data_IF_356786975436
#
_entry.id   IF_356786975436
#
_cell.length_a   1.000
_cell.length_b   1.000
_cell.length_c   1.000
_cell.angle_alpha   90.00
_cell.angle_beta   90.00
_cell.angle_gamma   90.00
#
_symmetry.space_group_name_H-M   'P 1'
#
loop_
_entity.id
_entity.type
_entity.pdbx_description
1 polymer ?
#
# COMPACT_ATOMS: atom_id res chain seq x y z
N UNK A 1 -13.80 11.94 2.45
CA UNK A 1 -14.82 11.21 2.18
C UNK A 1 -16.13 12.38 2.30
N UNK A 2 -16.24 13.13 3.66
CA UNK A 2 -17.26 13.81 4.23
C UNK A 2 -18.15 14.75 3.04
N UNK A 3 -16.73 15.24 2.87
CA UNK A 3 -17.00 16.52 1.35
C UNK A 3 -17.19 16.12 0.37
N UNK A 4 -16.86 14.65 -0.20
CA UNK A 4 -17.76 14.31 -1.57
C UNK A 4 -19.13 14.14 -1.22
N UNK A 5 -19.37 13.31 -0.42
CA UNK A 5 -20.81 12.95 0.18
C UNK A 5 -21.85 14.08 0.24
N UNK A 6 -21.18 14.97 0.98
CA UNK A 6 -22.24 16.67 1.08
C UNK A 6 -22.16 17.21 -0.44
N UNK A 7 -21.49 17.21 -1.04
CA UNK A 7 -21.46 17.45 -2.36
C UNK A 7 -22.31 16.97 -3.24
N UNK A 8 -22.13 15.60 -3.68
CA UNK A 8 -22.61 14.71 -4.54
C UNK A 8 -24.30 14.39 -3.75
N UNK A 9 -24.64 14.37 -2.77
CA UNK A 9 -25.78 14.50 -2.14
C UNK A 9 -26.57 13.22 -2.22
N UNK A 10 -26.13 12.08 -2.15
CA UNK A 10 -26.61 10.80 -2.36
C UNK A 10 -27.93 10.61 -1.86
N UNK A 11 -28.96 9.60 -2.00
CA UNK A 11 -30.37 9.82 -1.30
C UNK A 11 -29.95 9.04 0.20
N UNK A 12 -29.40 8.58 0.24
CA UNK A 12 -28.52 7.98 2.00
C UNK A 12 -27.35 7.88 1.92
N UNK A 13 -26.66 8.66 2.84
CA UNK A 13 -24.99 7.56 3.37
C UNK A 13 -25.16 8.10 4.30
N UNK A 14 -24.38 7.02 5.17
CA UNK A 14 -23.66 6.82 6.48
C UNK A 14 -22.40 7.50 6.32
N UNK A 15 -21.94 8.19 6.98
CA UNK A 15 -20.24 9.04 7.24
C UNK A 15 -20.27 8.01 8.67
N UNK A 16 -18.92 7.24 8.41
CA UNK A 16 -17.90 6.61 9.90
C UNK A 16 -16.71 6.96 9.74
N UNK A 17 -15.94 6.77 10.91
CA UNK A 17 -14.87 7.27 11.31
C UNK A 17 -13.81 6.41 10.90
N UNK A 18 -13.68 5.25 10.17
CA UNK A 18 -13.16 4.31 9.68
C UNK A 18 -12.00 4.30 8.39
N UNK A 19 -10.74 4.23 8.36
CA UNK A 19 -10.02 3.83 7.31
C UNK A 19 -11.06 4.12 6.29
N UNK A 20 -10.37 4.55 5.60
CA UNK A 20 -10.97 4.49 3.70
C UNK A 20 -10.71 3.36 3.04
N UNK A 21 -11.47 2.80 2.76
CA UNK A 21 -11.66 1.42 2.29
C UNK A 21 -12.07 0.55 3.32
N UNK A 22 -12.64 0.81 4.28
CA UNK A 22 -12.63 -0.47 5.50
C UNK A 22 -14.38 -0.19 5.96
N UNK A 23 -15.42 0.60 4.97
CA UNK A 23 -16.89 1.33 5.66
C UNK A 23 -17.78 0.29 6.69
N UNK A 24 -16.83 -1.25 6.72
CA UNK A 24 -17.74 -1.89 8.34
C UNK A 24 -16.46 -1.98 9.25
N UNK A 25 -15.50 -1.11 9.60
CA UNK A 25 -14.62 -1.20 10.39
C UNK A 25 -13.75 -2.35 10.35
N UNK A 26 -13.04 -2.78 11.11
CA UNK A 26 -11.79 -3.73 11.80
C UNK A 26 -12.66 -5.09 11.09
N UNK A 27 -11.92 -5.93 10.29
CA UNK A 27 -12.14 -6.96 9.58
C UNK A 27 -12.65 -8.46 11.20
N UNK A 28 -13.53 -9.54 10.45
CA UNK A 28 -13.58 -10.45 11.50
C UNK A 28 -14.24 -10.08 13.13
N UNK A 29 -14.66 -8.73 13.03
CA UNK A 29 -15.76 -8.52 14.20
C UNK A 29 -16.96 -8.57 13.76
N UNK A 30 -17.52 -9.50 13.79
CA UNK A 30 -18.82 -9.56 12.91
C UNK A 30 -20.18 -8.61 14.30
N UNK A 31 -19.62 -8.92 15.02
CA UNK A 31 -20.49 -7.70 16.50
C UNK A 31 -20.56 -6.23 15.99
N UNK A 32 -19.57 -6.22 15.52
CA UNK A 32 -18.93 -4.36 15.35
C UNK A 32 -19.66 -4.22 14.18
N UNK A 33 -19.22 -5.11 13.22
CA UNK A 33 -19.67 -4.88 11.17
C UNK A 33 -21.57 -5.18 11.38
N UNK A 34 -22.15 -5.65 12.34
CA UNK A 34 -23.14 -6.01 11.82
C UNK A 34 -24.42 -4.69 12.69
N UNK A 35 -23.28 -3.80 13.71
CA UNK A 35 -23.92 -2.74 14.19
C UNK A 35 -23.97 -1.42 12.89
N UNK A 36 -22.85 -1.43 12.38
CA UNK A 36 -22.56 -0.44 11.22
C UNK A 36 -23.40 -0.81 10.18
N UNK A 37 -23.83 -2.11 9.67
CA UNK A 37 -24.73 -2.49 8.68
C UNK A 37 -26.26 -1.86 9.46
N UNK A 38 -26.12 -2.34 10.40
CA UNK A 38 -27.84 -1.65 11.47
C UNK A 38 -27.86 -0.25 11.01
N UNK A 39 -27.01 0.29 11.61
CA UNK A 39 -27.16 2.16 11.10
C UNK A 39 -27.32 2.49 9.97
N UNK A 40 -26.36 1.96 8.94
CA UNK A 40 -26.62 2.07 7.14
C UNK A 40 -28.41 1.69 6.94
N UNK A 41 -28.47 0.29 7.34
CA UNK A 41 -30.01 0.12 6.92
C UNK A 41 -30.93 0.94 7.86
N UNK A 42 -30.72 1.71 8.74
CA UNK A 42 -31.41 2.71 9.62
C UNK A 42 -32.06 3.87 9.02
N UNK A 43 -31.11 3.86 7.51
CA UNK A 43 -31.16 5.28 6.85
C UNK A 43 -32.60 5.10 6.00
N UNK A 44 -32.49 4.06 5.99
CA UNK A 44 -33.83 3.24 5.16
C UNK A 44 -35.34 3.85 5.98
N UNK A 45 -35.93 4.42 7.11
CA UNK A 45 -36.76 4.86 7.45
C UNK A 45 -36.99 6.48 7.26
N UNK A 46 -36.02 7.08 6.80
CA UNK A 46 -36.70 8.30 6.48
C UNK A 46 -36.80 8.26 5.08
N UNK A 47 -38.13 9.02 5.01
CA UNK A 47 -39.03 9.24 3.96
C UNK A 47 -39.01 10.26 3.04
N UNK A 48 -37.46 11.28 3.08
CA UNK A 48 -37.14 12.03 2.11
C UNK A 48 -35.20 11.84 2.03
N UNK A 49 -35.30 12.01 1.16
CA UNK A 49 -33.74 12.16 1.19
C UNK A 49 -33.37 13.72 0.23
N UNK A 50 -31.73 13.80 0.39
CA UNK A 50 -30.73 13.46 0.79
C UNK A 50 -30.34 13.19 2.40
N UNK A 51 -30.21 12.21 2.93
CA UNK A 51 -29.81 12.15 4.11
C UNK A 51 -27.99 11.96 4.52
N UNK A 52 -27.60 12.10 5.29
CA UNK A 52 -25.86 12.28 5.91
C UNK A 52 -26.11 12.16 7.17
N UNK A 53 -26.02 10.96 8.01
CA UNK A 53 -26.06 10.92 8.86
C UNK A 53 -24.61 10.13 9.73
N UNK A 54 -23.90 10.83 10.63
CA UNK A 54 -22.84 10.08 11.75
C UNK A 54 -22.85 8.90 12.63
N UNK A 55 -22.12 8.04 12.16
CA UNK A 55 -21.36 6.65 13.17
C UNK A 55 -20.65 7.31 13.70
N UNK A 56 -20.80 7.08 14.90
CA UNK A 56 -20.13 8.07 16.18
C UNK A 56 -19.65 6.77 16.87
N UNK A 57 -19.95 5.66 16.94
CA UNK A 57 -18.53 4.63 17.27
C UNK A 57 -17.62 4.42 16.57
N UNK A 58 -16.63 4.19 17.35
CA UNK A 58 -14.99 4.63 16.81
C UNK A 58 -14.80 2.68 15.76
N UNK A 59 -14.12 2.68 15.36
CA UNK A 59 -13.98 1.06 15.34
C UNK A 59 -13.12 0.81 16.10
N UNK A 60 -12.88 -0.56 17.24
CA UNK A 60 -11.68 -0.97 17.88
C UNK A 60 -10.60 -0.86 17.35
N UNK A 61 -9.78 -0.24 18.37
CA UNK A 61 -8.68 -0.56 18.12
C UNK A 61 -8.02 -1.51 17.58
N UNK A 62 -7.51 -1.85 16.33
CA UNK A 62 -6.59 -3.19 16.13
C UNK A 62 -5.27 -2.06 16.29
N UNK A 63 -4.99 -2.26 17.56
CA UNK A 63 -3.99 -1.32 18.27
C UNK A 63 -3.20 -0.68 17.58
N UNK A 64 -3.05 0.57 17.18
CA UNK A 64 -2.29 1.85 16.62
C UNK A 64 -3.01 3.08 16.86
N UNK A 65 -1.94 3.10 18.58
CA UNK A 65 -1.98 4.73 19.27
C UNK A 65 -1.01 5.21 18.45
N UNK A 66 -1.13 6.75 17.98
CA UNK A 66 -0.36 7.76 17.12
C UNK A 66 1.24 7.40 18.01
N UNK A 67 1.29 6.76 19.19
CA UNK A 67 2.44 7.09 19.95
C UNK A 67 2.93 5.78 19.78
N UNK A 68 2.62 4.56 18.90
CA UNK A 68 3.26 3.55 18.24
C UNK A 68 4.17 4.14 17.05
N UNK A 69 4.11 5.32 16.69
CA UNK A 69 5.38 5.80 15.40
C UNK A 69 6.61 5.98 15.89
N UNK A 70 6.77 5.93 17.22
CA UNK A 70 8.18 5.39 17.97
C UNK A 70 8.07 4.08 18.03
N UNK A 71 9.14 3.31 16.67
CA UNK A 71 9.33 1.93 16.79
C UNK A 71 10.20 1.57 17.92
N UNK A 72 10.09 1.78 19.18
CA UNK A 72 11.33 1.29 20.40
C UNK A 72 10.29 0.27 21.18
N UNK A 73 9.44 -0.34 20.81
CA UNK A 73 8.67 -1.57 21.52
C UNK A 73 8.52 -2.71 21.14
N UNK A 74 9.74 -3.85 20.91
CA UNK A 74 9.79 -5.12 20.97
C UNK A 74 9.44 -5.81 20.22
N UNK A 75 9.15 -5.69 18.76
CA UNK A 75 8.75 -6.52 17.81
C UNK A 75 10.31 -7.13 17.08
N UNK A 76 10.42 -8.87 16.96
CA UNK A 76 11.46 -8.49 16.19
C UNK A 76 10.84 -8.71 14.90
N UNK A 77 10.81 -6.99 14.14
CA UNK A 77 10.11 -6.91 12.66
C UNK A 77 11.49 -8.02 12.11
N UNK A 78 11.27 -8.08 10.88
CA UNK A 78 12.11 -9.26 9.79
C UNK A 78 13.13 -7.67 10.20
N UNK A 79 14.02 -8.34 10.57
CA UNK A 79 15.28 -7.19 10.06
C UNK A 79 15.79 -7.37 8.41
N UNK A 80 14.76 -7.15 7.47
CA UNK A 80 15.67 -6.61 6.47
C UNK A 80 16.79 -6.12 6.55
N UNK A 81 17.83 -6.66 5.70
CA UNK A 81 19.31 -6.27 5.30
C UNK A 81 18.78 -4.68 5.16
N UNK A 82 19.05 -3.62 5.95
CA UNK A 82 18.93 -2.02 5.47
C UNK A 82 20.37 -2.32 5.09
N UNK A 83 20.93 -2.21 3.71
CA UNK A 83 22.53 -2.36 2.66
C UNK A 83 21.89 -3.39 1.73
N UNK A 84 21.26 -2.92 0.76
CA UNK A 84 22.15 -2.80 -0.41
C UNK A 84 23.32 -1.74 -0.20
N UNK A 85 24.33 -2.68 -0.32
CA UNK A 85 25.64 -1.45 -0.33
C UNK A 85 25.63 -0.19 -1.56
N UNK A 86 25.92 0.42 -1.20
CA UNK A 86 25.77 1.86 -2.66
C UNK A 86 25.81 1.07 -3.97
N UNK A 87 26.67 -0.33 -3.92
CA UNK A 87 27.11 -1.02 -5.09
C UNK A 87 26.40 -2.38 -5.32
N UNK A 88 25.44 -2.47 -4.57
CA UNK A 88 24.79 -3.99 -5.00
C UNK A 88 23.61 -3.64 -6.39
N UNK A 89 23.41 -3.99 -7.16
CA UNK A 89 22.30 -4.40 -8.38
C UNK A 89 21.00 -4.03 -7.35
N UNK A 90 20.18 -2.99 -7.74
CA UNK A 90 18.88 -2.95 -7.31
C UNK A 90 18.13 -4.56 -7.42
N UNK A 91 18.07 -5.14 -8.47
CA UNK A 91 17.40 -6.88 -8.46
C UNK A 91 17.85 -7.50 -7.47
N UNK A 92 19.30 -7.19 -7.35
CA UNK A 92 19.38 -8.51 -6.23
C UNK A 92 19.40 -8.31 -4.85
N UNK A 93 18.59 -6.56 -4.72
CA UNK A 93 18.32 -6.50 -3.67
C UNK A 93 16.75 -6.78 -3.05
N UNK A 94 16.46 -6.25 -3.57
CA UNK A 94 14.83 -6.99 -4.00
C UNK A 94 14.78 -8.59 -4.25
N UNK A 95 15.57 -9.35 -4.98
CA UNK A 95 15.49 -10.51 -5.01
C UNK A 95 15.80 -11.18 -3.24
N UNK A 96 16.46 -10.52 -2.78
CA UNK A 96 17.39 -10.80 -1.27
C UNK A 96 16.05 -10.76 -0.52
N UNK A 97 15.00 -9.59 -0.57
CA UNK A 97 13.93 -9.04 0.63
C UNK A 97 12.67 -9.76 -0.27
N UNK A 98 12.68 -10.47 -1.31
CA UNK A 98 11.23 -11.27 -2.08
C UNK A 98 11.68 -12.63 -1.50
N UNK A 99 12.74 -13.17 -1.31
CA UNK A 99 13.24 -14.73 -0.81
C UNK A 99 13.28 -14.39 0.61
N UNK A 100 13.47 -13.41 1.33
CA UNK A 100 13.29 -13.19 2.53
C UNK A 100 11.81 -13.07 3.44
N UNK A 101 10.94 -12.76 2.96
CA UNK A 101 9.54 -12.67 2.67
C UNK A 101 8.09 -14.09 2.12
N UNK A 102 9.59 -14.69 1.64
CA UNK A 102 8.56 -15.99 1.12
C UNK A 102 7.70 -16.63 2.12
N UNK A 103 8.52 -17.35 3.03
CA UNK A 103 8.12 -18.08 4.02
C UNK A 103 6.59 -17.42 4.64
N UNK A 104 6.93 -16.64 4.87
CA UNK A 104 5.89 -15.20 5.69
C UNK A 104 4.77 -15.45 4.66
N UNK A 105 5.16 -15.08 3.77
CA UNK A 105 3.85 -15.22 2.11
C UNK A 105 2.84 -16.52 2.09
N UNK A 106 3.75 -17.85 2.09
CA UNK A 106 3.10 -18.67 2.07
C UNK A 106 2.42 -19.10 3.37
N UNK A 107 2.75 -18.57 4.67
CA UNK A 107 1.99 -18.74 5.97
C UNK A 107 0.52 -18.05 5.22
N UNK A 108 0.74 -17.00 4.90
CA UNK A 108 -0.37 -15.92 5.01
C UNK A 108 -1.37 -17.18 3.87
N UNK A 109 -0.47 -17.14 2.78
CA UNK A 109 -1.58 -17.45 1.88
C UNK A 109 -2.39 -18.92 2.52
N UNK A 110 -1.49 -20.19 3.55
CA UNK A 110 -2.07 -21.15 3.88
C UNK A 110 -3.09 -20.78 4.98
N UNK A 111 -3.22 -19.33 5.88
CA UNK A 111 -3.97 -19.23 6.72
C UNK A 111 -5.24 -18.47 5.74
N UNK A 112 -5.14 -17.63 4.84
CA UNK A 112 -6.51 -17.38 4.56
C UNK A 112 -6.99 -17.89 3.13
N UNK A 113 -6.38 -19.17 2.43
CA UNK A 113 -6.38 -20.06 1.32
C UNK A 113 -7.00 -18.89 0.42
N UNK A 114 -6.49 -17.71 -0.14
CA UNK A 114 -6.31 -17.15 -0.85
C UNK A 114 -5.08 -15.97 -1.13
N UNK A 115 -4.85 -15.85 -2.47
CA UNK A 115 -4.22 -14.39 -2.43
C UNK A 115 -4.53 -13.41 -3.34
N UNK A 116 -4.02 -12.62 -3.10
CA UNK A 116 -4.43 -11.23 -4.38
C UNK A 116 -3.27 -11.26 -5.21
N UNK A 117 -2.01 -11.53 -5.23
CA UNK A 117 -0.51 -11.96 -6.16
C UNK A 117 -1.39 -13.16 -7.35
N UNK A 118 -0.55 -12.50 -8.65
CA UNK A 118 -0.61 -12.77 -10.05
C UNK A 118 -1.94 -11.81 -10.70
N UNK A 119 -1.72 -10.57 -10.62
CA UNK A 119 -2.94 -9.71 -11.72
C UNK A 119 -1.83 -9.87 -13.01
N UNK A 120 -0.69 -9.39 -12.56
CA UNK A 120 0.93 -9.18 -13.99
C UNK A 120 0.51 -10.37 -14.60
N UNK A 121 0.05 -11.51 -14.20
CA UNK A 121 0.39 -12.84 -14.79
C UNK A 121 2.54 -13.52 -14.83
N UNK A 122 2.40 -13.00 -14.55
CA UNK A 122 4.27 -12.91 -14.32
C UNK A 122 4.44 -13.77 -12.67
N UNK A 123 5.82 -14.41 -12.58
CA UNK A 123 6.13 -14.59 -11.50
C UNK A 123 6.91 -13.30 -10.38
N UNK A 124 7.02 -13.55 -9.29
CA UNK A 124 7.35 -12.58 -8.70
C UNK A 124 8.76 -11.83 -8.39
N UNK A 125 9.65 -12.62 -8.63
CA UNK A 125 11.07 -12.57 -9.22
C UNK A 125 10.72 -11.55 -10.89
N UNK A 126 10.22 -12.22 -11.48
CA UNK A 126 9.96 -11.29 -12.87
C UNK A 126 9.27 -10.07 -13.01
N UNK A 127 8.36 -10.13 -11.91
CA UNK A 127 7.72 -8.53 -11.54
C UNK A 127 8.69 -7.88 -11.03
N UNK A 128 9.93 -8.40 -9.84
CA UNK A 128 10.74 -7.19 -9.28
C UNK A 128 11.62 -7.23 -10.26
N UNK A 129 12.65 -8.29 -11.24
CA UNK A 129 13.16 -7.64 -12.54
C UNK A 129 12.80 -5.95 -13.54
N UNK A 130 11.44 -6.42 -13.61
CA UNK A 130 10.92 -5.74 -14.58
C UNK A 130 11.33 -4.38 -13.61
N UNK A 131 10.26 -4.50 -12.71
CA UNK A 131 10.41 -2.83 -12.00
C UNK A 131 12.36 -2.30 -11.61
N UNK A 132 12.89 -3.33 -11.28
CA UNK A 132 14.53 -2.84 -11.41
C UNK A 132 14.51 -2.12 -12.61
N UNK A 133 15.09 -2.57 -14.04
CA UNK A 133 15.26 -2.56 -15.32
C UNK A 133 14.52 -0.88 -15.58
N UNK A 134 12.83 -0.81 -15.16
CA UNK A 134 12.73 0.47 -15.24
C UNK A 134 13.07 1.47 -14.35
N UNK A 135 13.57 1.16 -13.21
CA UNK A 135 13.87 2.04 -11.98
C UNK A 135 15.25 2.88 -12.12
N UNK A 136 16.14 1.54 -13.14
CA UNK A 136 17.46 1.79 -13.79
C UNK A 136 17.73 2.91 -15.04
N UNK A 137 16.32 2.75 -15.97
CA UNK A 137 16.49 3.02 -16.85
C UNK A 137 17.58 2.12 -17.97
N UNK A 138 17.27 1.00 -17.71
CA UNK A 138 17.95 0.06 -18.55
C UNK A 138 17.02 -0.49 -20.23
N UNK A 139 18.34 -1.36 -20.64
CA UNK A 139 17.39 -2.09 -22.30
C UNK A 139 15.54 -2.64 -21.72
N UNK A 140 14.44 -2.23 -21.97
CA UNK A 140 13.48 -2.10 -21.07
C UNK A 140 12.84 -3.11 -22.22
N UNK A 141 12.62 -4.86 -21.59
CA UNK A 141 12.58 -5.83 -22.47
C UNK A 141 10.89 -6.29 -21.72
N UNK A 142 9.66 -5.43 -22.16
CA UNK A 142 8.15 -5.93 -21.51
C UNK A 142 7.68 -7.42 -21.56
N UNK A 143 7.66 -8.36 -20.56
CA UNK A 143 7.35 -8.91 -20.21
C UNK A 143 6.41 -9.99 -20.93
N UNK A 144 5.50 -9.42 -21.19
CA UNK A 144 4.16 -9.88 -21.58
C UNK A 144 4.15 -8.88 -23.00
N UNK A 145 3.99 -9.23 -24.45
CA UNK A 145 3.83 -8.52 -25.80
C UNK A 145 2.09 -7.92 -25.90
N UNK A 146 1.24 -8.11 -25.10
CA UNK A 146 0.06 -7.82 -25.27
C UNK A 146 -0.33 -6.41 -24.27
N UNK A 147 0.81 -6.04 -23.72
CA UNK A 147 0.28 -4.64 -23.07
C UNK A 147 1.92 -3.97 -23.06
N UNK A 148 1.57 -2.26 -23.22
CA UNK A 148 2.36 -1.60 -23.03
C UNK A 148 3.58 -1.75 -21.45
N UNK A 149 4.64 -0.52 -21.80
CA UNK A 149 5.33 -0.70 -20.53
C UNK A 149 4.72 -0.16 -19.39
N UNK A 150 3.88 0.68 -19.79
CA UNK A 150 3.33 1.66 -18.60
C UNK A 150 2.22 0.76 -17.80
N UNK A 151 1.39 -0.31 -18.81
CA UNK A 151 0.65 -1.17 -18.11
C UNK A 151 1.00 -2.20 -17.23
N UNK A 152 1.62 -2.72 -17.56
CA UNK A 152 2.83 -3.21 -17.12
C UNK A 152 3.17 -3.51 -16.18
N UNK A 153 3.71 -2.22 -15.74
CA UNK A 153 4.65 -1.57 -14.72
C UNK A 153 3.49 -1.28 -13.45
N UNK A 154 2.08 -1.17 -13.59
CA UNK A 154 1.25 -1.14 -12.82
C UNK A 154 0.36 -2.46 -12.32
N UNK A 155 0.68 -3.05 -13.11
CA UNK A 155 0.78 -5.01 -12.70
C UNK A 155 1.45 -5.32 -11.98
N UNK A 156 3.19 -5.01 -12.25
CA UNK A 156 3.72 -5.57 -11.66
C UNK A 156 4.08 -5.12 -9.94
N UNK A 157 3.56 -3.64 -10.04
CA UNK A 157 3.21 -2.81 -8.92
C UNK A 157 2.34 -3.47 -7.93
N UNK A 158 1.31 -3.80 -8.59
CA UNK A 158 -0.04 -4.23 -7.48
C UNK A 158 0.55 -5.87 -7.12
N UNK A 159 1.48 -6.33 -7.95
CA UNK A 159 1.52 -8.03 -7.13
C UNK A 159 2.69 -7.91 -6.38
N UNK A 160 3.54 -6.97 -6.49
CA UNK A 160 4.77 -6.85 -5.49
C UNK A 160 3.99 -6.29 -4.03
N UNK A 161 3.40 -4.94 -4.21
CA UNK A 161 2.80 -5.00 -3.11
C UNK A 161 1.91 -5.50 -2.77
N UNK A 162 0.76 -6.02 -3.23
CA UNK A 162 0.25 -7.18 -2.63
C UNK A 162 0.97 -8.13 -1.86
N UNK A 163 2.45 -8.98 -2.25
CA UNK A 163 3.30 -9.98 -1.81
C UNK A 163 3.34 -9.43 -0.65
N UNK A 164 4.22 -8.10 -0.55
CA UNK A 164 4.84 -7.74 0.47
C UNK A 164 4.01 -7.33 1.87
N UNK A 165 2.29 -6.96 1.45
CA UNK A 165 1.64 -6.66 2.25
C UNK A 165 0.89 -8.14 3.25
N UNK A 166 1.16 -8.78 1.75
CA UNK A 166 0.23 -10.31 2.47
C UNK A 166 1.24 -10.80 3.19
N UNK A 167 2.51 -11.24 2.65
CA UNK A 167 3.81 -11.45 4.31
C UNK A 167 3.77 -11.02 5.01
N UNK A 168 3.88 -9.40 5.45
CA UNK A 168 4.03 -8.84 6.57
C UNK A 168 2.70 -9.14 7.30
N UNK A 169 1.43 -9.17 6.70
CA UNK A 169 0.36 -9.05 8.02
C UNK A 169 -0.05 -10.59 8.36
N UNK A 170 0.94 -11.40 8.27
CA UNK A 170 0.78 -12.41 9.63
C UNK A 170 1.89 -12.22 10.69
N UNK A 171 2.49 -11.40 10.69
CA UNK A 171 3.86 -10.73 11.94
C UNK A 171 2.54 -10.13 12.85
N UNK A 172 3.47 -10.28 14.36
CA UNK A 172 2.64 -9.78 14.92
C UNK A 172 3.23 -7.79 14.99
N UNK A 173 1.95 -6.75 15.25
CA UNK A 173 2.43 -5.49 15.41
C UNK A 173 1.89 -5.13 14.00
N UNK A 174 1.40 -5.80 12.78
CA UNK A 174 1.48 -5.54 11.02
C UNK A 174 -0.08 -6.09 10.96
N UNK A 175 -0.98 -5.32 12.43
CA UNK A 175 -2.22 -5.22 12.15
C UNK A 175 -3.35 -4.49 11.57
N UNK A 176 -2.77 -3.23 11.37
CA UNK A 176 -3.38 -2.00 10.41
C UNK A 176 -2.99 -2.13 9.16
N UNK A 177 -3.93 -1.09 8.29
CA UNK A 177 -3.65 -1.48 6.91
C UNK A 177 -2.19 -0.17 6.82
N UNK A 178 -2.31 0.95 7.55
CA UNK A 178 -1.59 1.79 7.90
C UNK A 178 -0.10 1.42 7.90
N UNK A 179 0.17 0.75 9.31
CA UNK A 179 1.26 -0.28 9.70
C UNK A 179 1.64 -0.56 8.31
N UNK A 180 1.17 -1.55 7.56
CA UNK A 180 1.78 -2.37 6.64
C UNK A 180 2.20 -1.12 5.71
N UNK A 181 1.70 -0.07 5.01
CA UNK A 181 1.59 0.79 4.34
C UNK A 181 3.06 1.69 4.73
N UNK A 182 3.42 1.96 5.83
CA UNK A 182 3.97 2.60 6.45
C UNK A 182 5.66 1.67 6.05
N UNK A 183 5.63 0.31 6.57
CA UNK A 183 6.66 -0.37 6.19
C UNK A 183 6.93 -0.82 4.68
N UNK A 184 5.93 -1.09 4.09
CA UNK A 184 6.40 -1.02 2.70
C UNK A 184 7.32 0.29 2.24
N UNK A 185 6.35 1.32 2.56
CA UNK A 185 6.88 3.03 1.68
C UNK A 185 8.17 3.18 2.41
N UNK A 186 8.43 2.78 3.56
CA UNK A 186 9.58 3.44 4.35
C UNK A 186 10.49 2.31 4.82
N UNK A 187 10.44 1.15 4.96
CA UNK A 187 11.49 -0.17 5.36
C UNK A 187 11.74 -0.74 4.49
N UNK A 188 11.15 -0.65 2.76
CA UNK A 188 11.75 -1.53 1.79
C UNK A 188 12.43 -1.63 0.72
N UNK A 189 12.98 -2.30 0.13
CA UNK A 189 13.62 -2.11 -0.92
C UNK A 189 12.59 -1.92 -1.96
N UNK A 190 11.78 -2.04 -2.42
CA UNK A 190 10.43 -2.26 -3.04
C UNK A 190 10.05 -1.00 -2.79
N UNK A 191 9.75 -0.11 -1.93
CA UNK A 191 9.23 1.04 -1.59
C UNK A 191 10.52 2.23 -2.25
N UNK A 192 11.27 1.60 -2.06
CA UNK A 192 12.88 2.94 -2.62
C UNK A 192 12.54 2.63 -4.18
N UNK A 193 12.39 1.55 -4.71
CA UNK A 193 13.10 1.43 -5.89
C UNK A 193 11.31 1.71 -6.53
N UNK A 194 10.08 1.88 -5.83
CA UNK A 194 8.68 2.61 -6.29
C UNK A 194 8.87 4.35 -6.52
N UNK A 195 9.62 4.62 -4.94
CA UNK A 195 10.15 6.18 -5.32
C UNK A 195 10.88 6.53 -6.23
N UNK A 196 11.77 5.79 -6.91
CA UNK A 196 12.90 6.03 -7.79
C UNK A 196 12.41 6.02 -8.80
N UNK A 197 11.38 5.08 -9.29
CA UNK A 197 10.46 5.00 -10.57
C UNK A 197 9.95 6.40 -10.78
N UNK A 198 8.96 6.77 -9.78
CA UNK A 198 8.50 8.04 -9.53
C UNK A 198 9.04 9.32 -9.78
N UNK A 199 9.74 9.41 -9.15
CA UNK A 199 10.86 10.73 -9.44
C UNK A 199 11.23 10.58 -10.85
N UNK A 200 11.68 9.48 -12.05
CA UNK A 200 11.92 9.59 -13.00
C UNK A 200 11.14 10.14 -14.02
N UNK A 201 9.70 9.53 -13.74
CA UNK A 201 8.36 9.86 -14.59
C UNK A 201 7.44 10.89 -14.09
N UNK A 202 7.48 11.13 -13.03
CA UNK A 202 6.78 13.01 -12.81
C UNK A 202 6.70 13.52 -14.13
N UNK A 203 7.79 13.94 -14.69
CA UNK A 203 7.61 14.18 -16.45
C UNK A 203 7.73 13.32 -17.62
N UNK A 204 7.09 12.94 -17.06
CA UNK A 204 7.38 12.25 -18.47
C UNK A 204 6.70 12.46 -19.67
N UNK A 205 6.91 12.41 -21.23
CA UNK A 205 6.48 12.64 -22.34
C UNK A 205 5.40 11.36 -22.41
N UNK A 206 4.95 10.32 -22.01
CA UNK A 206 4.51 9.46 -21.65
C UNK A 206 3.40 9.72 -20.90
N UNK A 207 1.97 9.32 -21.19
CA UNK A 207 1.04 10.29 -20.93
C UNK A 207 0.56 9.12 -19.22
N UNK A 208 0.66 7.73 -19.19
CA UNK A 208 0.40 6.96 -19.00
C UNK A 208 1.50 6.76 -18.03
N UNK A 209 2.50 7.04 -18.23
CA UNK A 209 3.70 7.06 -17.15
C UNK A 209 3.90 8.01 -16.28
N UNK A 210 3.02 8.94 -16.99
CA UNK A 210 3.32 10.46 -16.27
C UNK A 210 2.36 10.42 -14.92
N UNK A 211 0.85 9.70 -15.40
CA UNK A 211 -0.20 9.70 -14.73
C UNK A 211 -0.30 8.83 -13.27
N UNK A 212 0.75 7.58 -13.78
CA UNK A 212 1.06 6.56 -12.81
C UNK A 212 1.58 6.98 -12.16
N UNK A 213 2.80 7.83 -12.19
CA UNK A 213 4.02 8.30 -11.09
C UNK A 213 3.44 9.25 -10.40
N UNK A 214 2.21 10.46 -10.54
CA UNK A 214 1.91 11.66 -9.73
C UNK A 214 0.83 11.08 -9.00
N UNK A 215 -0.07 9.71 -9.41
CA UNK A 215 -1.74 9.40 -8.73
C UNK A 215 -1.49 8.01 -8.44
N UNK A 216 -0.74 7.22 -8.68
CA UNK A 216 -1.10 5.70 -8.67
C UNK A 216 0.18 4.89 -8.23
N UNK A 217 1.45 5.81 -8.56
CA UNK A 217 2.38 4.55 -8.08
C UNK A 217 2.73 4.62 -6.19
N UNK A 218 2.36 5.78 -6.17
CA UNK A 218 2.96 6.02 -4.97
C UNK A 218 1.68 6.12 -3.95
N UNK A 219 0.82 6.37 -2.92
CA UNK A 219 -0.08 6.48 -1.93
C UNK A 219 -0.10 8.03 -1.84
N UNK A 220 -0.84 8.96 -2.02
CA UNK A 220 -0.99 10.46 -1.57
C UNK A 220 -0.29 11.22 0.16
N UNK A 221 -1.12 9.80 0.55
CA UNK A 221 -0.80 10.09 2.29
C UNK A 221 0.39 9.99 2.24
N UNK A 222 1.58 9.21 1.41
CA UNK A 222 2.95 8.75 1.47
C UNK A 222 3.64 10.25 0.95
N UNK A 223 2.79 10.63 0.12
CA UNK A 223 3.64 11.88 -0.41
C UNK A 223 3.36 13.05 0.33
N UNK A 224 2.73 12.95 1.08
CA UNK A 224 1.88 13.90 2.10
C UNK A 224 3.34 14.05 3.47
N UNK A 225 3.26 12.69 3.84
CA UNK A 225 4.16 12.58 4.70
C UNK A 225 5.74 12.94 4.33
N UNK A 226 6.22 12.59 3.05
CA UNK A 226 7.54 12.50 2.94
C UNK A 226 7.85 14.39 2.71
N UNK A 227 6.98 15.00 2.23
CA UNK A 227 6.78 16.60 2.26
C UNK A 227 6.78 17.18 3.15
N UNK A 228 5.78 16.84 4.25
CA UNK A 228 5.91 17.38 5.67
C UNK A 228 6.68 16.52 6.76
N UNK A 229 7.35 15.93 6.71
CA UNK A 229 8.68 15.51 7.42
C UNK A 229 10.36 14.82 6.51
N UNK A 230 10.64 16.00 6.03
CA UNK A 230 12.07 15.37 4.92
C UNK A 230 12.89 15.36 5.56
N UNK A 231 12.81 15.02 6.87
CA UNK A 231 13.61 14.75 7.94
C UNK A 231 14.23 13.46 8.23
N UNK A 232 12.79 12.83 8.24
CA UNK A 232 12.72 11.08 8.62
C UNK A 232 13.42 10.18 7.66
N UNK A 233 12.76 11.08 5.69
CA UNK A 233 13.22 10.55 4.60
C UNK A 233 14.43 10.91 4.04
N UNK A 234 15.15 12.06 4.57
CA UNK A 234 16.64 12.10 4.21
C UNK A 234 17.51 11.43 4.44
N UNK A 235 17.65 10.76 5.39
CA UNK A 235 18.69 9.48 5.88
C UNK A 235 18.85 8.31 4.48
N UNK A 236 18.18 8.63 3.46
CA UNK A 236 18.23 8.16 2.10
C UNK A 236 19.05 9.02 0.65
N UNK A 237 19.15 9.86 1.44
CA UNK A 237 19.29 10.67 0.25
C UNK A 237 21.05 10.51 -0.17
N UNK A 238 21.19 10.03 -1.46
CA UNK A 238 22.25 9.56 -2.22
C UNK A 238 23.07 11.06 -2.54
N UNK A 239 22.54 12.19 -2.45
CA UNK A 239 23.01 13.18 -2.29
C UNK A 239 24.10 13.63 -1.02
N UNK A 240 25.09 13.43 -0.58
CA UNK A 240 26.13 14.40 -0.50
C UNK A 240 27.24 14.31 -0.78
N UNK A 241 27.67 15.05 -1.51
CA UNK A 241 28.77 15.17 -2.50
C UNK A 241 30.24 15.39 -2.01
#
# INVERSE_FOLDING_TARGET
MRLHSEKIKPPRALWVPFELGRPLGVPNDPKFQHRVIAAVLGLLKYDKGPVLEDYLEEAPDGEANEEQITMDGQFCPINLISGASKDSDLMQALEAEINHLAPWYEMAVNQRRRTTVGVSGLDILESARFLAAMAESGDLVVPRNDLEPGPMLKLCCEDLTSFYGEAISVQPGMNTSMAVESWIWGHTVLGETMWKIREVNLDSKDDFMRYHAQRSLVPDRQIQLREENPRVFRSWSLDEK
#
